data_IF_055441822605
#
_entry.id   IF_055441822605
#
_cell.length_a   1.000
_cell.length_b   1.000
_cell.length_c   1.000
_cell.angle_alpha   90.00
_cell.angle_beta   90.00
_cell.angle_gamma   90.00
#
_symmetry.space_group_name_H-M   'P 1'
#
loop_
_entity.id
_entity.type
_entity.pdbx_description
1 polymer ?
#
# COMPACT_ATOMS: atom_id res chain seq x y z
N UNK A 1 30.46 6.36 8.68
CA UNK A 1 29.85 5.29 8.95
C UNK A 1 28.48 5.30 8.79
N UNK A 2 28.31 4.20 8.44
CA UNK A 2 26.41 3.85 8.16
C UNK A 2 26.18 3.76 9.23
N UNK A 3 24.77 4.73 9.43
CA UNK A 3 23.85 5.07 10.63
C UNK A 3 23.17 3.40 10.51
N UNK A 4 23.15 2.51 11.71
CA UNK A 4 22.47 1.45 12.18
C UNK A 4 21.00 2.08 12.14
N UNK A 5 20.29 2.14 11.12
CA UNK A 5 18.57 2.83 11.63
C UNK A 5 18.23 0.92 12.35
N UNK A 6 17.75 1.20 14.08
CA UNK A 6 17.12 0.24 14.56
C UNK A 6 16.02 0.16 14.54
N UNK A 7 15.43 0.05 13.12
CA UNK A 7 13.82 -0.60 13.04
C UNK A 7 13.32 -1.80 13.93
N UNK A 8 12.56 -1.32 14.76
CA UNK A 8 11.96 -2.11 15.50
C UNK A 8 11.57 -3.47 14.59
N UNK A 9 11.71 -4.66 15.28
CA UNK A 9 11.15 -5.99 13.82
C UNK A 9 9.53 -5.55 14.33
N UNK A 10 8.72 -5.37 12.92
CA UNK A 10 7.40 -5.52 12.66
C UNK A 10 7.18 -6.69 12.93
N UNK A 11 6.10 -6.64 14.40
CA UNK A 11 5.50 -8.49 14.68
C UNK A 11 4.21 -8.36 13.50
N UNK A 12 3.87 -7.45 12.68
CA UNK A 12 3.02 -7.86 11.57
C UNK A 12 2.93 -7.69 10.40
N UNK A 13 4.33 -7.88 10.17
CA UNK A 13 5.23 -8.33 8.82
C UNK A 13 4.62 -9.60 8.24
N UNK A 14 4.43 -10.52 9.02
CA UNK A 14 3.82 -12.09 9.00
C UNK A 14 3.23 -11.85 8.61
N UNK A 15 1.76 -11.28 8.82
CA UNK A 15 0.44 -11.18 8.40
C UNK A 15 0.25 -10.98 7.35
N UNK A 16 1.05 -9.31 6.97
CA UNK A 16 0.65 -9.13 5.80
C UNK A 16 1.27 -9.75 4.62
N UNK A 17 2.44 -10.42 5.06
CA UNK A 17 3.09 -11.50 4.05
C UNK A 17 2.36 -13.23 3.59
N UNK A 18 1.68 -13.69 4.98
CA UNK A 18 0.22 -14.38 5.14
C UNK A 18 -0.46 -14.27 4.29
N UNK A 19 -1.10 -12.73 3.79
CA UNK A 19 -2.39 -12.66 3.00
C UNK A 19 -2.19 -12.67 1.53
N UNK A 20 -0.57 -12.81 1.23
CA UNK A 20 -0.03 -12.99 -0.03
C UNK A 20 -1.14 -14.36 -1.36
N UNK A 21 -1.53 -13.58 -2.22
CA UNK A 21 -2.09 -14.18 -2.60
C UNK A 21 -4.06 -14.41 -2.35
N UNK A 22 -4.23 -13.88 -1.45
CA UNK A 22 -5.85 -13.72 -0.88
C UNK A 22 -6.82 -12.67 -1.81
N UNK A 23 -8.13 -12.78 -2.02
CA UNK A 23 -8.87 -12.31 -2.52
C UNK A 23 -9.83 -12.64 -1.40
N UNK A 24 -10.50 -11.38 -1.21
CA UNK A 24 -11.91 -11.40 -0.65
C UNK A 24 -12.67 -10.83 -1.30
N UNK A 25 -13.59 -11.55 -1.52
CA UNK A 25 -15.03 -11.14 -2.09
C UNK A 25 -15.93 -10.14 -1.10
N UNK A 26 -16.36 -9.56 -1.55
CA UNK A 26 -17.19 -8.62 -0.61
C UNK A 26 -18.54 -8.15 -1.08
N UNK A 27 -19.18 -7.43 -0.08
CA UNK A 27 -21.23 -7.12 -1.11
C UNK A 27 -20.53 -5.99 -2.45
N UNK A 28 -22.13 -6.26 -2.85
CA UNK A 28 -22.09 -5.20 -3.95
C UNK A 28 -21.58 -5.60 -5.31
N UNK A 29 -20.91 -6.86 -4.94
CA UNK A 29 -19.85 -7.30 -5.83
C UNK A 29 -18.35 -6.44 -6.16
N UNK A 30 -18.17 -6.16 -5.14
CA UNK A 30 -16.57 -5.29 -4.44
C UNK A 30 -15.61 -6.43 -3.93
N UNK A 31 -14.22 -6.62 -4.44
CA UNK A 31 -13.13 -7.41 -4.06
C UNK A 31 -11.90 -6.99 -3.70
N UNK A 32 -11.74 -7.13 -2.93
CA UNK A 32 -9.93 -7.26 -2.85
C UNK A 32 -8.97 -7.97 -3.18
N UNK A 33 -7.47 -8.02 -3.53
CA UNK A 33 -6.45 -8.49 -3.75
C UNK A 33 -5.29 -7.78 -3.05
N UNK A 34 -4.74 -9.01 -2.63
CA UNK A 34 -2.85 -8.66 -1.48
C UNK A 34 -2.10 -9.67 -2.30
N UNK A 35 -1.40 -8.46 -2.63
CA UNK A 35 -0.02 -9.22 -2.91
C UNK A 35 1.02 -8.75 -2.08
N UNK A 36 1.36 -9.21 -1.64
CA UNK A 36 2.81 -8.95 -0.23
C UNK A 36 4.24 -10.04 -0.59
N UNK A 37 5.15 -9.45 -0.98
CA UNK A 37 6.25 -10.03 -0.90
C UNK A 37 7.52 -9.67 -0.02
N UNK A 38 8.55 -10.31 0.42
CA UNK A 38 9.66 -10.05 1.22
C UNK A 38 10.74 -10.23 -0.32
N UNK A 39 11.44 -8.55 0.14
CA UNK A 39 12.59 -8.66 -0.78
C UNK A 39 13.71 -7.97 0.10
N UNK A 40 15.06 -8.20 -0.52
CA UNK A 40 16.03 -7.74 0.50
C UNK A 40 15.63 -6.07 0.77
N UNK A 41 16.12 -5.68 1.98
CA UNK A 41 15.75 -4.66 2.49
C UNK A 41 16.80 -3.71 1.54
N UNK A 42 16.79 -2.41 1.54
CA UNK A 42 17.11 -1.21 0.44
C UNK A 42 16.94 -0.02 0.82
N UNK A 43 17.85 0.98 0.55
CA UNK A 43 18.07 2.40 0.54
C UNK A 43 16.18 2.98 0.20
N UNK A 44 15.34 1.99 -0.78
CA UNK A 44 14.06 2.79 -1.25
C UNK A 44 13.18 1.85 -0.40
N UNK A 45 13.58 0.27 -0.10
CA UNK A 45 12.36 -0.36 0.69
C UNK A 45 12.89 -0.73 2.26
N UNK A 46 13.65 0.37 2.72
CA UNK A 46 13.83 -0.18 3.86
C UNK A 46 13.46 -1.10 5.24
N UNK A 47 12.00 -1.32 4.96
CA UNK A 47 11.25 -2.74 5.75
C UNK A 47 11.62 -4.07 5.03
N UNK A 48 12.12 -4.16 3.67
CA UNK A 48 12.38 -5.29 2.64
C UNK A 48 10.91 -6.15 2.40
N UNK A 49 10.02 -5.39 1.90
CA UNK A 49 8.93 -5.70 1.76
C UNK A 49 7.84 -4.68 0.69
N UNK A 50 7.97 -5.52 -0.58
CA UNK A 50 7.02 -5.45 -2.24
C UNK A 50 5.84 -6.05 -1.59
N UNK A 51 4.85 -4.49 -1.51
CA UNK A 51 3.27 -5.02 -1.66
C UNK A 51 2.44 -4.21 -2.46
N UNK A 52 1.18 -4.67 -3.15
CA UNK A 52 -0.02 -4.35 -3.97
C UNK A 52 -0.72 -4.39 -3.15
N UNK A 53 -2.15 -3.79 -2.28
CA UNK A 53 -3.44 -4.06 -2.01
C UNK A 53 -4.20 -2.87 -3.04
N UNK A 54 -5.22 -4.03 -3.13
CA UNK A 54 -6.60 -3.35 -4.18
C UNK A 54 -7.91 -3.90 -4.16
N UNK A 55 -8.60 -2.56 -4.09
CA UNK A 55 -10.12 -2.64 -4.22
C UNK A 55 -10.70 -2.75 -5.87
N UNK A 56 -11.71 -3.28 -6.02
CA UNK A 56 -11.52 -3.73 -7.19
C UNK A 56 -13.51 -3.70 -7.44
N UNK A 57 -14.48 -3.22 -8.24
CA UNK A 57 -15.92 -3.23 -8.10
C UNK A 57 -16.14 -4.43 -9.21
N UNK A 58 -17.90 -4.51 -8.99
CA UNK A 58 -18.03 -5.57 -10.09
C UNK A 58 -17.91 -5.84 -11.66
N UNK A 59 -17.45 -4.32 -11.81
CA UNK A 59 -17.03 -4.45 -13.63
C UNK A 59 -14.76 -4.73 -13.13
N UNK A 60 -14.72 -5.22 -12.27
CA UNK A 60 -12.98 -5.18 -12.05
C UNK A 60 -12.44 -3.96 -12.74
N UNK A 61 -13.05 -2.67 -12.22
CA UNK A 61 -12.37 -1.13 -12.05
C UNK A 61 -11.54 -1.53 -10.82
N UNK A 62 -10.00 -1.19 -10.53
CA UNK A 62 -9.73 -0.69 -9.79
C UNK A 62 -10.55 0.43 -9.24
N UNK A 63 -10.38 0.74 -7.73
CA UNK A 63 -11.08 1.45 -6.85
C UNK A 63 -10.42 2.03 -5.84
N UNK A 64 -9.60 1.70 -5.31
CA UNK A 64 -8.67 1.83 -4.42
C UNK A 64 -7.14 1.13 -4.58
N UNK A 65 -6.28 1.82 -4.55
CA UNK A 65 -4.76 0.55 -3.83
C UNK A 65 -3.34 1.29 -3.46
N UNK A 66 -3.02 0.44 -2.53
CA UNK A 66 -1.94 0.70 -1.96
C UNK A 66 -0.06 -0.26 -2.47
N UNK A 67 0.48 0.62 -2.86
CA UNK A 67 1.24 -0.34 -3.75
C UNK A 67 2.87 0.67 -3.48
N UNK A 68 3.67 0.01 -3.54
CA UNK A 68 4.99 0.50 -3.27
C UNK A 68 5.95 -0.45 -4.42
N UNK A 69 5.19 -1.01 -5.55
CA UNK A 69 5.89 -1.82 -6.27
C UNK A 69 6.26 -1.01 -7.75
N UNK A 70 6.12 0.21 -7.73
CA UNK A 70 6.49 1.18 -8.72
C UNK A 70 8.04 1.80 -8.44
N UNK A 71 8.76 1.62 -8.90
CA UNK A 71 9.86 2.19 -9.07
C UNK A 71 9.81 3.81 -10.10
N UNK A 72 8.97 4.36 -9.05
CA UNK A 72 8.72 5.83 -9.57
C UNK A 72 10.35 6.97 -10.00
N UNK A 73 10.81 7.17 -10.90
CA UNK A 73 11.43 8.19 -11.30
C UNK A 73 10.28 9.37 -11.91
N UNK A 74 10.67 10.03 -10.89
CA UNK A 74 9.82 11.62 -10.88
C UNK A 74 10.49 12.12 -12.39
N UNK A 75 9.84 12.16 -13.34
CA UNK A 75 9.74 13.24 -14.83
C UNK A 75 10.84 14.19 -14.00
N UNK A 76 11.90 14.60 -13.66
CA UNK A 76 12.33 16.06 -13.47
C UNK A 76 11.37 17.19 -13.70
N UNK A 77 11.70 17.84 -12.34
CA UNK A 77 11.56 18.96 -12.29
C UNK A 77 11.98 19.53 -11.50
N UNK A 78 12.78 20.05 -11.19
CA UNK A 78 13.99 21.81 -10.43
C UNK A 78 13.83 21.29 -8.76
N UNK A 79 15.36 21.49 -8.65
CA UNK A 79 15.98 21.68 -7.51
C UNK A 79 15.45 22.01 -6.00
N UNK A 80 15.23 21.14 -5.16
CA UNK A 80 14.56 21.01 -3.65
C UNK A 80 14.81 20.03 -3.25
N UNK A 81 15.83 19.65 -2.32
CA UNK A 81 16.03 18.67 -0.99
C UNK A 81 14.68 18.34 -0.96
N UNK A 82 14.32 17.08 -1.41
CA UNK A 82 13.18 16.64 -0.90
C UNK A 82 13.18 15.02 -0.61
N UNK A 83 13.05 13.95 0.32
CA UNK A 83 13.12 12.92 0.68
C UNK A 83 11.86 12.31 0.35
N UNK A 84 12.22 11.28 -0.69
CA UNK A 84 11.49 10.40 -1.52
C UNK A 84 10.99 9.47 -0.82
N UNK A 85 9.61 9.16 -0.16
CA UNK A 85 8.57 8.71 0.44
C UNK A 85 8.16 7.88 -1.26
N UNK A 86 8.23 6.70 -0.71
CA UNK A 86 7.84 5.24 -2.11
C UNK A 86 6.54 4.81 -1.86
N UNK A 87 6.09 5.20 -0.55
CA UNK A 87 4.87 4.25 -0.20
C UNK A 87 3.79 5.34 -1.18
N UNK A 88 2.58 4.63 -1.71
CA UNK A 88 1.70 6.05 -2.27
C UNK A 88 0.13 4.93 -2.48
N UNK A 89 -0.70 5.90 -2.06
CA UNK A 89 -2.30 5.85 -1.74
C UNK A 89 -2.84 6.34 -3.31
N UNK A 90 -3.65 5.43 -3.80
CA UNK A 90 -4.70 5.82 -5.23
C UNK A 90 -5.71 5.87 -4.68
N UNK A 91 -6.44 7.01 -4.53
CA UNK A 91 -8.00 7.50 -4.37
C UNK A 91 -8.28 7.61 -5.60
N UNK A 92 -8.93 7.56 -6.44
CA UNK A 92 -9.82 7.46 -7.56
C UNK A 92 -8.78 8.21 -9.20
N UNK A 93 -7.87 9.07 -9.06
CA UNK A 93 -6.79 9.37 -9.94
C UNK A 93 -6.08 10.08 -9.18
N UNK A 94 -5.32 9.78 -7.99
CA UNK A 94 -4.23 11.24 -7.31
C UNK A 94 -3.79 9.65 -7.06
N UNK A 95 -2.25 10.14 -6.67
CA UNK A 95 -1.01 9.30 -6.43
C UNK A 95 -0.61 10.43 -4.75
N UNK A 96 -0.95 10.12 -3.79
CA UNK A 96 -0.40 10.82 -2.47
C UNK A 96 0.89 9.88 -2.11
N UNK A 97 1.79 10.33 -1.30
CA UNK A 97 3.13 9.69 -0.69
C UNK A 97 1.94 9.41 0.59
N UNK A 98 2.24 7.99 1.06
CA UNK A 98 2.00 7.25 2.27
C UNK A 98 3.36 6.94 2.61
N UNK A 99 3.61 6.67 4.13
CA UNK A 99 4.98 6.72 5.21
C UNK A 99 3.64 5.80 5.94
N UNK A 100 4.12 4.79 6.17
CA UNK A 100 3.82 3.81 7.18
C UNK A 100 4.65 3.17 8.17
N UNK A 101 4.67 3.24 9.53
CA UNK A 101 5.34 2.61 10.74
C UNK A 101 5.39 1.25 10.87
N UNK A 102 4.10 0.88 10.12
CA UNK A 102 4.46 -1.32 10.24
C UNK A 102 3.30 -1.78 9.27
N UNK A 103 3.43 -3.00 9.26
CA UNK A 103 2.36 -3.84 8.21
C UNK A 103 1.09 -3.79 8.79
N UNK A 104 1.05 -3.73 9.91
CA UNK A 104 -0.19 -3.48 10.68
C UNK A 104 -1.11 -2.11 9.57
N UNK A 105 -0.49 -1.11 10.19
CA UNK A 105 -1.42 0.27 10.16
C UNK A 105 -1.44 0.13 8.38
N UNK A 106 -0.68 0.03 7.58
CA UNK A 106 -1.11 -0.53 6.83
C UNK A 106 -1.81 -1.26 5.89
N UNK A 107 -2.20 -2.49 6.73
CA UNK A 107 -3.79 -3.02 6.51
C UNK A 107 -5.10 -2.42 7.50
N UNK A 108 -4.90 -1.80 8.56
CA UNK A 108 -5.87 -1.02 8.62
C UNK A 108 -6.53 0.48 8.06
N UNK A 109 -4.86 1.32 7.42
CA UNK A 109 -5.57 1.88 6.71
C UNK A 109 -5.97 2.04 5.52
N UNK A 110 -6.13 0.11 4.66
CA UNK A 110 -6.81 0.05 4.13
C UNK A 110 -7.79 -0.44 4.08
N UNK A 111 -8.11 -1.36 5.04
CA UNK A 111 -9.50 -1.67 5.36
C UNK A 111 -10.19 -0.58 5.46
N UNK A 112 -9.73 0.56 6.41
CA UNK A 112 -10.82 1.49 6.62
C UNK A 112 -11.11 2.30 5.27
N UNK A 113 -10.58 2.71 4.42
CA UNK A 113 -10.37 3.09 3.19
C UNK A 113 -11.44 2.13 2.30
N UNK A 114 -11.46 0.94 2.36
CA UNK A 114 -12.19 0.34 1.67
C UNK A 114 -13.59 0.09 2.13
N UNK A 115 -13.73 -0.17 3.50
CA UNK A 115 -15.10 0.43 4.17
C UNK A 115 -16.03 1.96 3.82
N UNK A 116 -14.99 2.72 4.09
CA UNK A 116 -15.24 4.04 3.52
C UNK A 116 -16.20 4.10 2.30
N UNK A 117 -15.36 3.84 1.33
CA UNK A 117 -15.83 3.43 0.02
C UNK A 117 -16.96 2.66 -0.44
N UNK A 118 -16.95 1.55 0.02
CA UNK A 118 -18.14 0.54 0.29
C UNK A 118 -19.65 1.41 0.77
N UNK A 119 -19.31 1.78 1.99
CA UNK A 119 -20.52 2.37 2.90
C UNK A 119 -20.84 3.95 2.14
N UNK A 120 -20.20 4.51 1.41
CA UNK A 120 -20.16 5.57 0.91
C UNK A 120 -20.98 4.98 -0.86
N UNK A 121 -20.90 4.17 -1.40
CA UNK A 121 -21.44 3.60 -2.52
C UNK A 121 -22.93 3.11 -2.02
N UNK A 122 -22.97 2.63 -1.06
CA UNK A 122 -24.60 1.90 -0.93
C UNK A 122 -25.36 3.09 -0.29
N UNK A 123 -24.53 4.37 -0.66
CA UNK A 123 -26.02 5.42 -0.22
C UNK A 123 -26.27 6.51 -1.65
N UNK A 124 -26.23 6.42 -3.08
CA UNK A 124 -26.30 6.43 -4.29
C UNK A 124 -26.88 5.49 -4.89
#
# INVERSE_FOLDING_TARGET
MPKKTSSKPDETLDVLLSMHGEIFLMDDGFWTKFEAYKVEPGEHIPHGIRYSLTLHDKHNTRILGFDNAHSFKPKKRRYGAYKVSWDHKHKREKILPYEYESAGQLLEDFWSDVEQIIKEGEKG
#
